data_IF_219099669826
#
_entry.id   IF_219099669826
#
_cell.length_a   1.000
_cell.length_b   1.000
_cell.length_c   1.000
_cell.angle_alpha   90.00
_cell.angle_beta   90.00
_cell.angle_gamma   90.00
#
_symmetry.space_group_name_H-M   'P 1'
#
loop_
_entity.id
_entity.type
_entity.pdbx_description
1 polymer ?
#
# COMPACT_ATOMS: atom_id res chain seq x y z
N UNK A 1 29.74 -5.33 36.63
CA UNK A 1 28.46 -5.91 35.28
C UNK A 1 28.82 -6.43 34.00
N UNK A 2 28.89 -7.52 34.54
CA UNK A 2 29.40 -8.75 32.79
C UNK A 2 28.98 -7.96 31.70
N UNK A 3 29.57 -7.60 30.68
CA UNK A 3 29.37 -7.45 29.54
C UNK A 3 28.56 -8.98 29.35
N UNK A 4 27.46 -8.53 28.56
CA UNK A 4 26.75 -9.78 28.14
C UNK A 4 27.23 -9.49 26.53
N UNK A 5 28.31 -10.61 26.28
CA UNK A 5 28.79 -10.69 24.93
C UNK A 5 27.58 -10.94 23.94
N UNK A 6 27.29 -10.03 23.14
CA UNK A 6 26.12 -10.19 21.89
C UNK A 6 26.56 -10.70 21.52
N UNK A 7 25.97 -12.17 20.87
CA UNK A 7 26.32 -12.95 19.87
C UNK A 7 25.99 -12.23 18.23
N UNK A 8 27.66 -12.70 17.51
CA UNK A 8 26.98 -12.66 16.39
C UNK A 8 26.03 -12.40 15.06
N UNK A 9 25.54 -11.00 14.67
CA UNK A 9 24.25 -11.14 13.94
C UNK A 9 23.97 -11.86 12.97
N UNK A 10 24.80 -13.11 12.67
CA UNK A 10 24.55 -14.30 11.62
C UNK A 10 24.20 -15.33 12.55
N UNK A 11 24.59 -15.60 13.82
CA UNK A 11 24.08 -16.60 14.91
C UNK A 11 22.80 -16.39 15.54
N UNK A 12 21.63 -16.64 14.67
CA UNK A 12 20.56 -16.90 14.89
C UNK A 12 20.01 -18.04 15.82
N UNK A 13 18.90 -18.23 16.44
CA UNK A 13 18.86 -18.97 17.25
C UNK A 13 18.93 -20.27 16.41
N UNK A 14 17.80 -20.76 15.16
CA UNK A 14 17.60 -21.52 14.48
C UNK A 14 19.20 -22.09 13.31
N UNK A 15 20.06 -21.04 13.29
CA UNK A 15 21.88 -21.64 13.00
C UNK A 15 22.45 -22.02 13.85
N UNK A 16 22.00 -21.70 15.18
CA UNK A 16 22.77 -22.30 16.32
C UNK A 16 22.42 -23.79 16.12
N UNK A 17 21.19 -24.21 16.84
CA UNK A 17 20.64 -25.29 16.37
C UNK A 17 20.81 -26.01 15.68
N UNK A 18 21.25 -26.00 13.77
CA UNK A 18 21.87 -26.34 12.85
C UNK A 18 23.33 -27.01 13.14
N UNK A 19 24.04 -25.98 13.89
CA UNK A 19 25.41 -26.18 13.79
C UNK A 19 25.42 -27.46 14.87
N UNK A 20 24.71 -27.28 16.31
CA UNK A 20 24.64 -28.32 16.86
C UNK A 20 24.12 -29.48 16.91
N UNK A 21 22.98 -29.66 15.88
CA UNK A 21 22.94 -31.34 15.48
C UNK A 21 23.61 -31.66 14.56
N UNK A 22 24.70 -30.35 13.73
CA UNK A 22 25.34 -31.19 12.98
C UNK A 22 26.67 -31.75 13.78
N UNK A 23 27.05 -31.27 14.56
CA UNK A 23 28.15 -32.28 15.68
C UNK A 23 27.62 -32.82 16.39
N UNK A 24 25.64 -33.09 17.09
CA UNK A 24 26.00 -34.28 17.10
C UNK A 24 25.91 -35.45 16.70
N UNK A 25 25.15 -35.05 15.44
CA UNK A 25 25.22 -36.34 14.36
C UNK A 25 26.71 -36.89 13.52
N UNK A 26 27.76 -35.85 13.71
CA UNK A 26 28.85 -35.89 13.13
C UNK A 26 29.90 -36.91 14.15
N UNK A 27 29.50 -36.58 15.37
CA UNK A 27 30.54 -36.90 16.62
C UNK A 27 31.79 -35.48 16.66
N UNK A 28 31.71 -34.49 15.59
CA UNK A 28 32.69 -33.79 15.65
C UNK A 28 33.59 -34.08 14.56
N UNK A 29 33.42 -35.02 13.97
CA UNK A 29 34.23 -35.59 12.98
C UNK A 29 34.47 -35.61 11.21
N UNK A 30 33.49 -36.42 10.62
CA UNK A 30 32.83 -36.34 9.31
C UNK A 30 31.43 -35.68 9.43
N UNK A 31 31.33 -34.70 9.00
CA UNK A 31 29.46 -34.51 9.03
C UNK A 31 28.47 -35.69 8.02
N UNK A 32 29.43 -36.16 7.32
CA UNK A 32 28.26 -38.13 6.50
C UNK A 32 28.46 -38.67 7.04
N UNK A 33 29.53 -38.93 8.44
CA UNK A 33 29.33 -40.04 9.25
C UNK A 33 30.51 -41.59 8.95
N UNK A 34 31.38 -40.59 7.72
CA UNK A 34 32.36 -41.58 7.56
C UNK A 34 33.66 -41.86 9.07
N UNK A 35 34.16 -42.76 8.20
CA UNK A 35 35.19 -42.92 9.78
C UNK A 35 36.57 -42.58 9.61
N UNK A 36 37.19 -42.72 8.59
CA UNK A 36 38.25 -42.50 7.55
C UNK A 36 38.33 -41.25 6.68
N UNK A 37 37.51 -40.40 6.83
CA UNK A 37 37.32 -39.06 5.77
C UNK A 37 38.13 -38.74 5.42
N UNK A 38 38.96 -38.85 4.05
CA UNK A 38 40.02 -38.05 3.13
C UNK A 38 39.58 -37.06 2.87
N UNK A 39 38.20 -36.51 2.71
CA UNK A 39 38.16 -35.22 2.05
C UNK A 39 37.89 -34.43 3.59
N UNK A 40 38.89 -32.97 3.09
CA UNK A 40 38.82 -32.00 4.44
C UNK A 40 37.68 -31.59 4.50
N UNK A 41 37.21 -30.78 3.63
CA UNK A 41 35.66 -30.18 3.55
C UNK A 41 34.67 -30.46 4.51
N UNK A 42 34.58 -32.15 4.43
CA UNK A 42 33.75 -33.02 5.25
C UNK A 42 33.75 -33.31 6.42
N UNK A 43 35.27 -32.34 7.36
CA UNK A 43 35.73 -32.43 9.11
C UNK A 43 34.55 -31.03 9.08
N UNK A 44 33.66 -31.51 10.40
CA UNK A 44 32.81 -30.12 10.95
C UNK A 44 33.13 -29.58 10.79
N UNK A 45 35.00 -29.03 11.36
CA UNK A 45 35.22 -27.99 11.95
C UNK A 45 35.04 -26.80 10.33
N UNK A 46 35.83 -27.69 9.46
CA UNK A 46 36.21 -26.87 8.06
C UNK A 46 34.84 -26.82 7.55
N UNK A 47 33.70 -27.79 7.30
CA UNK A 47 32.24 -27.61 6.84
C UNK A 47 31.61 -26.64 7.78
N UNK A 48 31.67 -26.26 8.96
CA UNK A 48 31.05 -25.75 9.83
C UNK A 48 31.39 -24.06 9.67
N UNK A 49 32.34 -23.68 9.11
CA UNK A 49 32.64 -22.53 8.95
C UNK A 49 32.67 -22.22 7.53
N UNK A 50 32.60 -22.83 6.47
CA UNK A 50 31.78 -22.55 5.44
C UNK A 50 30.65 -22.45 5.13
N UNK A 51 29.82 -23.10 5.76
CA UNK A 51 28.44 -22.82 6.10
C UNK A 51 28.00 -21.69 6.80
N UNK A 52 28.72 -20.94 7.47
CA UNK A 52 28.57 -19.55 8.56
C UNK A 52 29.12 -18.81 7.44
N UNK A 53 30.27 -18.75 6.51
CA UNK A 53 30.54 -18.22 5.69
C UNK A 53 29.11 -17.55 4.29
N UNK A 54 28.77 -19.05 4.63
CA UNK A 54 27.31 -18.77 3.25
C UNK A 54 26.46 -18.02 3.97
N UNK A 55 26.14 -18.21 5.22
CA UNK A 55 25.03 -17.69 5.91
C UNK A 55 25.14 -16.18 5.92
N UNK A 56 26.51 -15.41 6.19
CA UNK A 56 26.92 -14.31 6.14
C UNK A 56 26.87 -13.61 4.56
N UNK A 57 27.15 -14.25 4.03
CA UNK A 57 26.82 -13.90 2.40
C UNK A 57 25.59 -13.97 1.75
N UNK A 58 24.00 -14.68 2.54
CA UNK A 58 23.10 -14.74 2.19
C UNK A 58 22.26 -13.81 3.14
N UNK A 59 23.24 -13.06 4.41
CA UNK A 59 22.26 -11.96 5.43
C UNK A 59 22.70 -10.88 4.53
N UNK A 60 24.10 -10.92 3.91
CA UNK A 60 24.24 -9.72 2.55
C UNK A 60 23.33 -8.96 1.47
N UNK A 61 23.20 -10.53 0.93
CA UNK A 61 22.38 -10.35 -0.39
C UNK A 61 20.87 -10.12 0.01
N UNK A 62 20.19 -10.72 1.52
CA UNK A 62 19.00 -10.32 1.24
C UNK A 62 18.33 -9.07 1.50
N UNK A 63 19.82 -8.32 2.85
CA UNK A 63 19.61 -7.08 2.97
C UNK A 63 19.55 -6.15 1.71
N UNK A 64 20.57 -6.73 0.75
CA UNK A 64 20.79 -5.72 -0.32
C UNK A 64 19.37 -5.89 -0.95
N UNK A 65 18.99 -6.70 -1.56
CA UNK A 65 17.55 -6.99 -2.18
C UNK A 65 16.44 -6.20 -1.17
N UNK A 66 16.63 -5.71 -0.04
CA UNK A 66 15.50 -5.32 0.86
C UNK A 66 15.55 -4.00 0.86
N UNK A 67 16.60 -3.58 0.87
CA UNK A 67 17.13 -2.37 0.13
C UNK A 67 16.67 -2.04 -0.73
N UNK A 68 17.30 -3.07 -1.91
CA UNK A 68 16.41 -2.03 -3.46
C UNK A 68 14.85 -2.40 -3.72
N UNK A 69 14.33 -2.98 -2.96
CA UNK A 69 12.93 -2.78 -2.64
C UNK A 69 12.84 -2.20 -1.64
N UNK A 70 12.69 -1.40 -1.06
CA UNK A 70 11.93 -0.10 -0.07
C UNK A 70 12.77 0.72 -1.27
N UNK A 71 14.26 1.02 -1.33
CA UNK A 71 14.36 2.06 -2.61
C UNK A 71 13.13 1.82 -4.11
N UNK A 72 12.92 0.90 -4.46
CA UNK A 72 11.85 0.62 -5.51
C UNK A 72 10.66 1.25 -5.02
N UNK A 73 9.93 1.23 -4.22
CA UNK A 73 9.25 1.28 -3.45
C UNK A 73 9.16 2.56 -2.92
N UNK A 74 10.11 3.37 -3.03
CA UNK A 74 10.24 4.69 -2.37
C UNK A 74 9.93 5.66 -3.73
N UNK A 75 10.52 5.48 -4.85
CA UNK A 75 10.20 5.37 -6.00
C UNK A 75 9.67 5.41 -7.18
N UNK A 76 8.88 4.63 -6.52
CA UNK A 76 7.72 3.78 -7.41
C UNK A 76 6.74 5.47 -7.04
N UNK A 77 6.70 5.98 -8.10
CA UNK A 77 5.45 7.13 -7.88
C UNK A 77 4.46 6.23 -8.02
N UNK A 78 3.38 6.77 -6.99
CA UNK A 78 2.16 6.06 -7.08
C UNK A 78 1.16 6.16 -8.55
N UNK A 79 2.33 6.05 -9.56
CA UNK A 79 2.00 5.80 -11.13
C UNK A 79 1.72 4.36 -11.01
N UNK A 80 0.61 4.34 -12.13
CA UNK A 80 -0.23 2.76 -12.08
C UNK A 80 1.15 2.22 -13.14
N UNK A 81 1.46 1.21 -12.75
CA UNK A 81 2.35 -0.37 -13.44
C UNK A 81 1.34 -0.62 -14.05
N UNK A 82 1.13 -0.27 -15.32
CA UNK A 82 0.12 -1.72 -15.98
C UNK A 82 0.93 -2.34 -16.78
N UNK A 83 0.06 -3.63 -16.39
CA UNK A 83 0.79 -4.77 -17.23
C UNK A 83 0.94 -4.37 -19.17
N UNK A 84 2.20 -5.07 -19.41
CA UNK A 84 3.24 -4.43 -20.89
C UNK A 84 1.93 -5.38 -21.77
N UNK A 85 1.23 -6.29 -21.42
CA UNK A 85 0.23 -6.78 -22.26
C UNK A 85 -0.71 -6.85 -21.84
N UNK A 86 -2.00 -5.87 -21.97
CA UNK A 86 -3.95 -6.26 -22.07
C UNK A 86 -4.34 -5.39 -22.99
N UNK A 87 -5.39 -5.31 -23.54
CA UNK A 87 -6.04 -4.97 -24.52
C UNK A 87 -6.73 -3.51 -24.57
N UNK A 88 -5.80 -2.83 -23.68
CA UNK A 88 -6.12 -1.28 -23.72
C UNK A 88 -5.50 -0.45 -25.15
N UNK A 89 -5.67 -0.89 -26.26
CA UNK A 89 -5.19 -0.04 -26.98
C UNK A 89 -4.66 1.65 -26.60
N UNK A 90 -3.61 2.32 -27.53
CA UNK A 90 -3.25 3.93 -26.87
C UNK A 90 -4.57 4.67 -27.28
N UNK A 91 -5.80 4.13 -28.55
CA UNK A 91 -6.91 4.59 -28.17
C UNK A 91 -8.31 4.47 -27.54
N UNK A 92 -7.99 3.50 -26.82
CA UNK A 92 -8.94 3.01 -25.88
C UNK A 92 -8.76 3.63 -24.53
N UNK A 93 -7.62 4.05 -24.38
CA UNK A 93 -6.95 4.56 -23.47
C UNK A 93 -7.00 6.28 -23.36
N UNK A 94 -7.41 6.67 -24.63
CA UNK A 94 -7.54 8.14 -25.17
C UNK A 94 -9.18 8.60 -24.87
N UNK A 95 -9.74 7.08 -25.46
CA UNK A 95 -11.07 7.61 -25.22
C UNK A 95 -11.78 7.30 -23.92
N UNK A 96 -10.79 6.54 -22.78
CA UNK A 96 -11.55 6.29 -21.15
C UNK A 96 -10.83 7.65 -20.83
N UNK A 97 -9.83 8.42 -20.66
CA UNK A 97 -9.46 9.59 -20.34
C UNK A 97 -10.10 10.97 -20.86
N UNK A 98 -10.66 10.87 -22.32
CA UNK A 98 -11.70 11.54 -22.92
C UNK A 98 -13.59 11.62 -22.24
N UNK A 99 -13.75 10.22 -21.95
CA UNK A 99 -15.17 10.38 -21.42
C UNK A 99 -14.71 10.44 -19.87
N UNK A 100 -13.98 10.51 -18.93
CA UNK A 100 -13.83 10.41 -17.68
C UNK A 100 -14.49 12.06 -17.25
N UNK A 101 -15.41 11.66 -16.34
CA UNK A 101 -16.34 13.07 -15.75
C UNK A 101 -15.18 13.70 -14.93
N UNK A 102 -15.64 15.26 -15.06
CA UNK A 102 -14.98 16.01 -14.33
C UNK A 102 -14.70 15.69 -12.43
N UNK A 103 -15.97 15.25 -12.46
CA UNK A 103 -16.02 15.10 -10.85
C UNK A 103 -17.09 13.64 -10.51
N UNK A 104 -16.85 13.09 -9.18
CA UNK A 104 -17.49 11.95 -9.14
C UNK A 104 -18.22 12.35 -7.52
N UNK A 105 -19.86 12.24 -7.60
CA UNK A 105 -20.72 12.60 -6.23
C UNK A 105 -20.78 11.30 -4.93
N UNK A 106 -20.15 11.63 -4.45
CA UNK A 106 -19.84 10.35 -3.30
C UNK A 106 -20.89 10.52 -2.57
N UNK A 107 -21.43 11.73 -1.74
CA UNK A 107 -22.54 11.47 -0.82
C UNK A 107 -23.35 12.90 -0.62
N UNK A 108 -24.17 12.92 0.23
CA UNK A 108 -24.81 13.97 0.92
C UNK A 108 -24.87 14.08 2.23
N UNK A 109 -24.46 14.91 2.85
CA UNK A 109 -24.01 14.54 4.64
C UNK A 109 -24.87 16.10 5.19
N UNK A 110 -24.83 16.01 6.75
CA UNK A 110 -24.87 17.65 7.50
C UNK A 110 -23.48 17.43 8.18
N UNK A 111 -22.70 19.07 8.23
CA UNK A 111 -21.69 19.13 9.37
C UNK A 111 -22.29 18.84 10.87
N UNK A 112 -21.76 18.29 11.58
CA UNK A 112 -21.77 17.95 12.88
C UNK A 112 -21.72 19.41 13.51
N UNK A 113 -20.78 20.44 13.26
CA UNK A 113 -20.10 21.67 13.78
C UNK A 113 -21.02 22.81 13.41
N UNK A 114 -21.15 22.75 12.03
CA UNK A 114 -21.77 23.92 11.60
C UNK A 114 -23.60 23.83 11.07
N UNK A 115 -23.92 22.29 11.01
CA UNK A 115 -25.52 22.23 11.16
C UNK A 115 -25.58 22.26 9.70
N UNK A 116 -25.05 23.33 8.90
CA UNK A 116 -24.83 22.94 7.30
C UNK A 116 -24.94 21.54 6.73
N UNK A 117 -26.44 21.56 5.62
CA UNK A 117 -25.60 20.52 4.52
C UNK A 117 -24.65 20.39 3.71
N UNK A 118 -23.79 19.67 3.19
CA UNK A 118 -23.15 19.77 2.90
C UNK A 118 -23.14 18.12 1.20
N UNK A 119 -22.44 18.63 0.24
CA UNK A 119 -22.32 17.35 -0.52
C UNK A 119 -20.23 17.15 -0.82
N UNK A 120 -20.15 15.67 -0.71
CA UNK A 120 -18.63 15.49 -0.52
C UNK A 120 -18.82 15.21 -2.17
N UNK A 121 -17.30 15.80 -3.02
CA UNK A 121 -17.28 15.44 -4.09
C UNK A 121 -15.93 15.02 -4.27
N UNK A 122 -15.61 14.28 -4.94
CA UNK A 122 -14.04 13.49 -5.34
C UNK A 122 -13.83 14.21 -7.14
N UNK A 123 -12.89 14.89 -7.07
CA UNK A 123 -12.24 15.38 -8.08
C UNK A 123 -12.18 13.47 -9.11
N UNK A 124 -12.26 13.83 -10.16
CA UNK A 124 -11.53 12.49 -10.97
C UNK A 124 -10.12 12.13 -11.21
N UNK A 125 -9.26 13.11 -11.53
CA UNK A 125 -8.12 13.04 -11.43
C UNK A 125 -7.36 13.11 -10.36
N UNK A 126 -8.02 13.11 -9.03
CA UNK A 126 -6.93 13.47 -8.07
C UNK A 126 -7.66 12.45 -6.82
N UNK A 127 -7.11 12.08 -5.37
CA UNK A 127 -7.88 11.79 -4.76
C UNK A 127 -8.29 12.61 -3.33
N UNK A 128 -8.21 14.18 -4.23
CA UNK A 128 -9.21 15.60 -3.10
C UNK A 128 -10.47 15.41 -3.17
N UNK A 129 -10.92 15.56 -1.83
CA UNK A 129 -12.34 15.48 -1.64
C UNK A 129 -13.07 16.75 -1.48
N UNK A 130 -14.02 17.62 -2.21
CA UNK A 130 -14.07 18.63 -1.83
C UNK A 130 -15.43 18.53 -1.25
N UNK A 131 -15.78 19.22 -0.28
CA UNK A 131 -16.87 19.78 0.68
C UNK A 131 -17.57 21.36 0.06
N UNK A 132 -18.85 20.50 -0.39
CA UNK A 132 -19.19 22.07 -1.03
C UNK A 132 -21.01 22.05 -0.18
N UNK A 133 -20.90 23.08 0.43
CA UNK A 133 -22.40 23.92 1.41
C UNK A 133 -23.60 23.92 0.51
N UNK A 134 -24.22 23.44 0.66
CA UNK A 134 -25.91 23.06 0.00
C UNK A 134 -26.86 24.18 0.62
N UNK A 135 -26.69 25.08 1.46
CA UNK A 135 -27.86 25.32 2.46
C UNK A 135 -28.67 26.14 2.15
N UNK A 136 -28.09 26.85 0.78
CA UNK A 136 -28.78 27.79 0.41
C UNK A 136 -29.51 26.80 -0.80
N UNK A 137 -29.08 26.15 -1.28
CA UNK A 137 -29.85 24.89 -2.49
C UNK A 137 -30.95 24.21 -2.22
N UNK A 138 -30.67 23.89 -0.82
CA UNK A 138 -31.67 22.69 -0.13
C UNK A 138 -32.74 24.53 0.69
N UNK A 139 -32.74 25.61 0.32
CA UNK A 139 -33.81 25.82 1.02
C UNK A 139 -35.01 26.02 0.93
N UNK A 140 -35.49 25.61 -0.65
CA UNK A 140 -36.76 25.70 -1.43
C UNK A 140 -37.35 24.48 -1.19
N UNK A 141 -36.71 23.18 -0.29
CA UNK A 141 -37.16 21.74 -0.36
C UNK A 141 -37.95 21.80 1.10
N UNK A 142 -38.63 21.55 1.55
CA UNK A 142 -39.18 20.70 3.03
C UNK A 142 -38.47 19.98 3.81
N UNK A 143 -38.70 20.47 4.81
CA UNK A 143 -37.86 19.78 5.92
C UNK A 143 -37.66 18.21 6.16
N UNK A 144 -38.86 17.65 5.34
CA UNK A 144 -38.78 16.33 5.82
C UNK A 144 -38.30 16.11 4.40
N UNK A 145 -38.87 16.33 3.32
CA UNK A 145 -38.12 16.10 1.69
C UNK A 145 -36.31 16.04 2.22
N UNK A 146 -36.04 16.95 2.42
CA UNK A 146 -34.27 17.02 2.94
C UNK A 146 -33.60 15.90 3.89
N UNK A 147 -34.24 15.75 4.89
CA UNK A 147 -34.30 14.66 5.67
C UNK A 147 -34.13 13.36 5.17
N UNK A 148 -34.99 12.98 4.06
CA UNK A 148 -35.24 11.87 3.42
C UNK A 148 -34.27 11.70 2.36
N UNK A 149 -34.15 12.80 1.97
CA UNK A 149 -32.51 12.90 0.50
C UNK A 149 -31.42 12.17 1.86
N UNK A 150 -31.04 12.74 2.28
CA UNK A 150 -29.70 13.09 3.25
C UNK A 150 -29.58 11.82 4.08
N UNK A 151 -30.85 11.16 4.71
CA UNK A 151 -30.54 9.82 5.28
C UNK A 151 -30.71 8.57 4.01
N UNK A 152 -31.84 8.34 3.65
CA UNK A 152 -31.56 7.51 2.76
C UNK A 152 -32.20 7.55 1.07
N UNK A 153 -31.26 8.57 0.72
CA UNK A 153 -30.64 9.04 -0.94
C UNK A 153 -32.11 9.19 -1.11
N UNK A 154 -33.13 9.38 -0.67
CA UNK A 154 -34.00 9.98 -1.62
C UNK A 154 -33.94 10.90 -2.85
N UNK A 155 -34.65 10.65 -3.94
CA UNK A 155 -34.60 11.65 -5.17
C UNK A 155 -35.25 13.16 -4.91
N UNK A 156 -34.18 14.03 -4.98
CA UNK A 156 -34.65 15.24 -4.81
C UNK A 156 -35.10 15.93 -5.86
N UNK A 157 -36.35 16.46 -5.71
CA UNK A 157 -36.98 17.82 -6.81
C UNK A 157 -35.51 17.94 -8.28
N UNK A 158 -36.06 18.53 -9.25
CA UNK A 158 -35.16 18.38 -10.18
C UNK A 158 -34.48 19.96 -10.63
N UNK A 159 -35.40 20.46 -10.08
CA UNK A 159 -34.96 22.23 -10.24
C UNK A 159 -34.05 22.05 -8.73
N UNK A 160 -34.08 21.42 -7.77
CA UNK A 160 -32.77 21.45 -6.41
C UNK A 160 -31.71 20.68 -7.20
N UNK A 161 -31.85 19.64 -7.82
CA UNK A 161 -30.86 19.02 -8.40
C UNK A 161 -30.43 19.58 -9.02
N UNK A 162 -30.86 20.60 -10.20
CA UNK A 162 -29.84 20.69 -10.87
C UNK A 162 -28.93 22.62 -10.58
N UNK A 163 -29.52 23.33 -8.95
CA UNK A 163 -28.76 24.04 -8.35
C UNK A 163 -28.50 23.51 -7.70
N UNK A 164 -28.10 22.15 -6.96
CA UNK A 164 -26.42 21.69 -6.53
C UNK A 164 -25.65 20.88 -7.31
N UNK A 165 -26.15 20.79 -8.66
CA UNK A 165 -25.44 20.31 -9.63
C UNK A 165 -24.17 21.38 -10.15
N UNK A 166 -25.29 22.52 -10.24
CA UNK A 166 -24.57 24.32 -10.85
C UNK A 166 -23.34 24.61 -9.76
N UNK A 167 -23.74 24.48 -8.34
CA UNK A 167 -22.88 24.84 -7.09
C UNK A 167 -21.55 23.88 -7.30
N UNK A 168 -21.74 22.68 -7.16
CA UNK A 168 -20.58 21.48 -7.50
C UNK A 168 -19.80 21.52 -8.90
N UNK A 169 -20.39 21.95 -9.90
CA UNK A 169 -19.39 22.55 -11.15
C UNK A 169 -18.68 24.16 -10.95
N UNK A 170 -19.06 24.66 -10.14
CA UNK A 170 -19.09 26.03 -10.08
C UNK A 170 -17.40 25.84 -8.78
N UNK A 171 -17.44 24.91 -7.62
CA UNK A 171 -16.95 24.71 -6.75
C UNK A 171 -15.32 23.84 -7.69
N UNK A 172 -16.07 22.88 -8.52
CA UNK A 172 -15.02 22.22 -8.63
C UNK A 172 -14.50 23.30 -10.19
N UNK A 173 -14.67 23.92 -10.53
CA UNK A 173 -14.05 25.07 -11.83
C UNK A 173 -12.69 25.83 -10.66
N UNK A 174 -13.50 26.75 -9.64
CA UNK A 174 -12.63 27.42 -8.69
C UNK A 174 -11.42 26.41 -8.31
N UNK A 175 -11.64 25.56 -8.15
CA UNK A 175 -10.45 23.95 -7.69
C UNK A 175 -9.67 24.26 -9.13
N UNK A 176 -9.99 23.88 -10.02
CA UNK A 176 -9.02 23.78 -11.40
C UNK A 176 -8.56 25.17 -11.62
N UNK A 177 -9.29 26.08 -11.44
CA UNK A 177 -8.18 27.36 -11.69
C UNK A 177 -6.93 27.84 -10.97
N UNK A 178 -6.82 27.22 -9.62
CA UNK A 178 -6.39 27.65 -8.37
C UNK A 178 -4.98 26.58 -8.63
#
# INVERSE_FOLDING_TARGET
MAKTETLPKWATLDRRNVLVQLFLSSGGFCVYGHKKCLIPEHHYSLYSELLIKDWKQLDIEQRLAEWEAERKALHQLGERSYPVRGQFSAISKTIYAENQPLYYLEGQAVSGITLKPFVRVRIASSYIRLYVDLGEALRQVSKNTRRKAIRYGKPLPPTTRQAIMRKVMEAVKDYHTH
#
